data_IF_264975610269
#
_entry.id   IF_264975610269
#
_cell.length_a   1.000
_cell.length_b   1.000
_cell.length_c   1.000
_cell.angle_alpha   90.00
_cell.angle_beta   90.00
_cell.angle_gamma   90.00
#
_symmetry.space_group_name_H-M   'P 1'
#
loop_
_entity.id
_entity.type
_entity.pdbx_description
1 polymer ?
#
# COMPACT_ATOMS: atom_id res chain seq x y z
N UNK A 1 8.66 20.84 -20.74
CA UNK A 1 8.97 19.71 -21.52
C UNK A 1 8.70 18.04 -20.67
N UNK A 2 8.31 17.03 -20.73
CA UNK A 2 8.39 15.80 -19.93
C UNK A 2 9.37 15.00 -20.70
N UNK A 3 10.47 14.47 -19.70
CA UNK A 3 11.59 13.69 -19.92
C UNK A 3 10.58 12.46 -21.10
N UNK A 4 11.91 11.76 -21.39
CA UNK A 4 11.93 10.18 -21.74
C UNK A 4 11.05 9.19 -20.83
N UNK A 5 10.67 8.64 -20.74
CA UNK A 5 9.80 8.01 -19.19
C UNK A 5 10.95 6.84 -18.97
N UNK A 6 11.07 6.52 -17.42
CA UNK A 6 11.69 5.31 -16.76
C UNK A 6 10.73 4.26 -17.37
N UNK A 7 11.07 3.04 -17.11
CA UNK A 7 10.17 1.69 -17.76
C UNK A 7 10.52 0.87 -15.80
N UNK A 8 9.72 0.79 -15.40
CA UNK A 8 10.22 -0.08 -13.76
C UNK A 8 9.20 -1.45 -13.96
N UNK A 9 10.21 -2.11 -13.73
CA UNK A 9 9.36 -3.40 -12.98
C UNK A 9 8.45 -3.62 -11.66
N UNK A 10 7.10 -3.86 -12.10
CA UNK A 10 6.34 -3.86 -10.83
C UNK A 10 5.22 -4.69 -11.21
N UNK A 11 6.04 -6.42 -11.52
CA UNK A 11 5.76 -7.89 -10.91
C UNK A 11 4.61 -7.84 -9.77
N UNK A 12 3.54 -9.33 -10.21
CA UNK A 12 2.85 -9.29 -8.73
C UNK A 12 1.46 -9.65 -9.24
N UNK A 13 0.59 -8.27 -9.58
CA UNK A 13 -0.65 -8.37 -9.93
C UNK A 13 -0.88 -9.26 -11.39
N UNK A 14 0.47 -8.71 -12.32
CA UNK A 14 0.36 -10.37 -12.95
C UNK A 14 2.38 -10.08 -13.42
N UNK A 15 2.68 -11.02 -14.01
CA UNK A 15 4.24 -11.36 -14.13
C UNK A 15 4.71 -9.54 -15.38
N UNK A 16 3.99 -9.62 -15.98
CA UNK A 16 4.30 -9.14 -16.70
C UNK A 16 4.34 -7.44 -16.28
N UNK A 17 3.82 -6.56 -15.53
CA UNK A 17 3.34 -5.51 -14.86
C UNK A 17 4.47 -4.42 -14.88
N UNK A 18 4.32 -3.38 -15.83
CA UNK A 18 5.45 -2.31 -15.87
C UNK A 18 4.46 -1.10 -14.98
N UNK A 19 5.42 -0.55 -14.86
CA UNK A 19 5.28 1.55 -14.19
C UNK A 19 6.21 1.76 -15.04
N UNK A 20 5.84 3.52 -14.99
CA UNK A 20 6.54 4.67 -16.41
C UNK A 20 6.65 5.47 -14.78
N UNK A 21 7.87 6.31 -14.89
CA UNK A 21 8.13 7.42 -14.26
C UNK A 21 8.77 8.60 -15.07
N UNK A 22 8.08 9.94 -15.14
CA UNK A 22 8.58 10.68 -16.01
C UNK A 22 8.62 12.17 -15.66
N UNK A 23 9.92 12.71 -15.18
CA UNK A 23 10.23 13.64 -14.91
C UNK A 23 9.41 15.10 -15.60
N UNK A 24 9.36 15.68 -14.25
CA UNK A 24 8.20 17.06 -14.67
C UNK A 24 9.02 18.08 -14.76
N UNK A 25 8.53 19.65 -15.48
CA UNK A 25 9.34 20.17 -15.23
C UNK A 25 10.04 21.29 -13.57
N UNK A 26 9.18 20.94 -12.99
CA UNK A 26 8.74 21.13 -11.81
C UNK A 26 9.64 20.68 -10.86
N UNK A 27 10.24 19.50 -11.27
CA UNK A 27 11.34 18.27 -10.79
C UNK A 27 10.86 17.53 -9.89
N UNK A 28 8.98 17.67 -10.05
CA UNK A 28 8.42 16.05 -9.59
C UNK A 28 8.65 15.44 -10.75
N UNK A 29 8.02 13.85 -10.24
CA UNK A 29 8.15 12.49 -10.56
C UNK A 29 6.06 12.53 -10.96
N UNK A 30 5.35 12.27 -11.99
CA UNK A 30 4.53 11.45 -12.17
C UNK A 30 4.33 9.59 -12.57
N UNK A 31 4.16 9.08 -11.57
CA UNK A 31 4.41 7.88 -11.61
C UNK A 31 2.95 7.02 -12.34
N UNK A 32 3.14 6.59 -13.50
CA UNK A 32 1.80 5.98 -14.33
C UNK A 32 2.27 4.23 -13.42
N UNK A 33 1.37 3.76 -12.35
CA UNK A 33 2.37 2.38 -11.85
C UNK A 33 1.16 1.38 -12.02
N UNK A 34 0.58 1.32 -12.66
CA UNK A 34 -0.55 0.38 -13.44
C UNK A 34 -1.67 -0.50 -12.01
N UNK A 35 -1.54 -1.67 -11.88
CA UNK A 35 -2.34 -2.19 -10.94
C UNK A 35 -1.60 -2.72 -9.91
N UNK A 36 -0.48 -2.43 -9.36
CA UNK A 36 0.33 -2.12 -8.35
C UNK A 36 -0.42 -1.83 -7.22
N UNK A 37 -1.35 -1.08 -6.97
CA UNK A 37 -1.97 -0.68 -5.93
C UNK A 37 -3.61 -0.25 -6.69
N UNK A 38 -4.45 -0.15 -5.62
CA UNK A 38 -5.56 1.27 -5.86
C UNK A 38 -5.66 2.31 -5.10
N UNK A 39 -6.63 2.86 -5.86
CA UNK A 39 -7.07 4.36 -4.80
C UNK A 39 -9.05 4.69 -5.21
N UNK A 40 -9.85 3.62 -5.10
CA UNK A 40 -10.61 3.67 -5.20
C UNK A 40 -11.80 4.01 -4.35
N UNK A 41 -11.72 3.68 -3.04
CA UNK A 41 -12.11 4.30 -1.58
C UNK A 41 -10.71 4.39 -0.38
N UNK A 42 -9.80 5.00 -0.60
CA UNK A 42 -8.50 5.13 -0.26
C UNK A 42 -7.57 3.89 -0.83
N UNK A 43 -6.16 4.53 -0.35
CA UNK A 43 -4.97 3.83 -0.83
C UNK A 43 -5.03 2.40 -0.07
N UNK A 44 -4.96 1.22 -1.28
CA UNK A 44 -5.17 -0.44 -1.01
C UNK A 44 -4.48 -1.38 -1.98
N UNK A 45 -4.53 -2.25 -1.53
CA UNK A 45 -4.20 -3.62 -2.24
C UNK A 45 -5.26 -3.65 -3.66
N UNK A 46 -4.40 -4.20 -4.38
CA UNK A 46 -4.84 -4.68 -5.66
C UNK A 46 -6.28 -6.14 -4.89
N UNK A 47 -7.45 -6.22 -5.90
CA UNK A 47 -8.48 -7.23 -5.84
C UNK A 47 -7.96 -8.63 -6.21
N UNK A 48 -7.15 -8.71 -7.10
CA UNK A 48 -6.39 -10.15 -7.36
C UNK A 48 -4.65 -9.90 -7.82
N UNK A 49 -4.47 -10.71 -7.51
CA UNK A 49 -2.48 -10.76 -7.57
C UNK A 49 -2.76 -12.29 -8.50
N UNK A 50 -1.46 -12.30 -9.20
CA UNK A 50 -1.22 -13.60 -9.70
C UNK A 50 0.00 -14.10 -8.75
N UNK A 51 0.71 -13.20 -8.39
CA UNK A 51 1.63 -13.23 -7.17
C UNK A 51 1.35 -12.36 -5.91
N UNK A 52 0.83 -12.32 -5.00
CA UNK A 52 0.72 -11.45 -4.11
C UNK A 52 2.43 -11.20 -3.23
N UNK A 53 3.07 -12.20 -2.94
CA UNK A 53 4.34 -11.92 -2.14
C UNK A 53 4.97 -10.47 -3.15
N UNK A 54 5.36 -11.37 -4.34
CA UNK A 54 5.49 -10.24 -5.48
C UNK A 54 5.48 -9.14 -5.66
N UNK A 55 3.78 -8.90 -5.50
CA UNK A 55 3.32 -7.68 -5.58
C UNK A 55 3.09 -6.82 -4.38
N UNK A 56 3.05 -7.11 -2.94
CA UNK A 56 3.80 -6.88 -2.34
C UNK A 56 5.04 -6.13 -2.19
N UNK A 57 6.09 -6.68 -2.72
CA UNK A 57 7.15 -6.32 -2.77
C UNK A 57 7.59 -5.10 -3.99
N UNK A 58 6.77 -5.14 -5.14
CA UNK A 58 6.69 -4.18 -6.13
C UNK A 58 5.98 -2.53 -5.09
N UNK A 59 4.96 -3.14 -4.56
CA UNK A 59 4.14 -2.04 -3.63
C UNK A 59 5.61 -1.44 -2.87
N UNK A 60 6.50 -1.88 -2.44
CA UNK A 60 7.62 -1.32 -1.73
C UNK A 60 8.77 -0.11 -2.41
N UNK A 61 8.74 -1.55 -3.67
CA UNK A 61 9.75 -0.77 -4.86
C UNK A 61 8.88 0.64 -4.97
N UNK A 62 8.19 0.69 -5.42
CA UNK A 62 7.78 1.67 -6.13
C UNK A 62 7.38 2.66 -4.50
N UNK A 63 7.38 2.62 -3.56
CA UNK A 63 7.22 3.24 -2.46
C UNK A 63 7.99 4.21 -1.95
N UNK A 64 9.69 3.44 -1.96
CA UNK A 64 10.98 4.04 -1.83
C UNK A 64 11.52 4.81 -2.93
N UNK A 65 10.97 4.66 -3.92
CA UNK A 65 10.82 6.19 -4.75
C UNK A 65 10.33 6.79 -5.00
N UNK A 66 9.22 7.31 -4.24
CA UNK A 66 8.17 7.93 -4.24
C UNK A 66 8.50 9.00 -3.32
N UNK A 67 8.71 10.84 -3.85
CA UNK A 67 8.63 11.62 -3.17
C UNK A 67 7.65 12.71 -2.82
N UNK A 68 7.67 13.47 -1.71
CA UNK A 68 6.76 14.70 -1.90
C UNK A 68 6.64 15.42 -3.34
N UNK A 69 5.29 15.33 -2.95
CA UNK A 69 4.58 16.39 -4.19
C UNK A 69 4.56 15.16 -6.10
N UNK A 70 5.39 14.52 -5.73
CA UNK A 70 5.00 13.23 -6.75
C UNK A 70 3.64 12.86 -7.30
N UNK A 71 3.28 12.92 -8.36
CA UNK A 71 1.88 12.66 -8.78
C UNK A 71 1.95 11.19 -9.06
N UNK A 72 1.11 9.98 -8.53
CA UNK A 72 1.13 8.89 -8.33
C UNK A 72 -0.72 8.52 -8.81
N UNK A 73 -0.15 8.07 -10.01
CA UNK A 73 -1.34 7.55 -11.03
C UNK A 73 -1.70 5.61 -10.93
N UNK A 74 -2.65 5.62 -10.61
CA UNK A 74 -3.18 3.79 -10.01
C UNK A 74 -4.03 3.25 -11.27
N UNK A 75 -4.24 2.64 -11.79
CA UNK A 75 -4.92 1.48 -13.03
C UNK A 75 -6.43 1.96 -12.61
N UNK A 76 -6.74 1.97 -10.86
CA UNK A 76 -7.76 2.12 -10.47
C UNK A 76 -8.02 3.16 -9.55
N UNK A 77 -9.22 3.89 -10.13
CA UNK A 77 -8.90 5.31 -8.35
C UNK A 77 -8.27 6.58 -9.40
N UNK A 78 -8.66 7.94 -8.30
CA UNK A 78 -8.17 9.12 -8.15
C UNK A 78 -6.76 8.98 -8.71
N UNK A 79 -5.67 9.87 -9.31
CA UNK A 79 -4.67 10.75 -9.27
C UNK A 79 -4.11 11.10 -7.55
N UNK A 80 -3.31 10.51 -7.28
CA UNK A 80 -2.82 11.12 -5.97
C UNK A 80 -1.45 12.14 -6.14
N UNK A 81 -1.88 13.18 -5.22
CA UNK A 81 -0.57 13.71 -4.97
C UNK A 81 0.38 12.86 -3.69
N UNK A 82 1.74 12.74 -3.63
CA UNK A 82 2.05 11.88 -2.74
C UNK A 82 2.71 12.88 -1.73
N UNK A 83 2.26 12.40 -0.52
CA UNK A 83 2.20 13.10 0.41
C UNK A 83 3.00 11.98 1.78
N UNK A 84 3.50 12.14 2.99
CA UNK A 84 3.93 11.04 4.03
C UNK A 84 2.86 10.35 4.79
N UNK A 85 1.43 10.51 4.41
CA UNK A 85 -0.16 10.21 4.89
C UNK A 85 -0.07 8.71 3.22
N UNK A 86 0.48 9.46 2.26
CA UNK A 86 0.16 8.14 1.14
C UNK A 86 1.40 7.13 1.29
N UNK A 87 2.38 7.88 1.34
CA UNK A 87 3.55 6.70 1.75
C UNK A 87 3.65 5.93 2.85
N UNK A 88 3.37 6.16 3.53
CA UNK A 88 2.89 5.28 4.77
C UNK A 88 1.53 4.56 4.61
N UNK A 89 0.68 4.74 4.36
CA UNK A 89 -0.22 3.88 3.35
C UNK A 89 -0.20 2.51 2.82
N UNK A 90 1.15 3.12 1.83
CA UNK A 90 1.79 2.20 1.04
C UNK A 90 2.80 1.30 1.58
N UNK A 91 3.67 1.86 2.53
CA UNK A 91 4.21 1.00 3.52
C UNK A 91 3.43 -0.09 4.16
N UNK A 92 2.27 0.17 4.73
CA UNK A 92 1.97 -1.13 5.37
C UNK A 92 0.79 -1.57 4.36
N UNK A 93 0.80 -1.95 3.50
CA UNK A 93 0.06 -2.73 2.44
C UNK A 93 0.31 -4.50 2.84
N UNK A 94 -0.09 -5.20 3.25
CA UNK A 94 0.04 -6.26 3.17
C UNK A 94 0.37 -6.68 4.83
N UNK A 95 0.42 -5.68 5.52
CA UNK A 95 0.82 -5.82 7.18
C UNK A 95 -0.66 -6.47 7.13
N UNK A 96 -1.02 -7.33 7.83
CA UNK A 96 -2.27 -7.30 9.06
C UNK A 96 -2.18 -7.04 10.08
N UNK A 97 -3.55 -5.90 10.44
CA UNK A 97 -3.77 -4.47 11.61
C UNK A 97 -3.14 -5.52 12.90
N UNK A 98 -2.62 -5.27 13.86
CA UNK A 98 -1.96 -5.40 15.09
C UNK A 98 -3.19 -5.69 15.72
N UNK A 99 -4.11 -7.24 15.74
CA UNK A 99 -5.32 -7.12 16.64
C UNK A 99 -4.49 -7.00 18.35
N UNK A 100 -4.80 -5.67 18.93
CA UNK A 100 -4.82 -5.77 20.26
C UNK A 100 -5.75 -6.66 21.00
N UNK A 101 -4.78 -7.84 21.83
CA UNK A 101 -5.66 -8.58 22.41
C UNK A 101 -6.40 -7.90 23.34
N UNK A 102 -7.72 -7.28 23.10
CA UNK A 102 -8.48 -6.96 24.27
C UNK A 102 -8.67 -7.89 25.48
N UNK A 103 -7.64 -7.33 26.56
CA UNK A 103 -8.04 -8.04 27.71
C UNK A 103 -9.06 -8.43 28.09
N UNK A 104 -10.51 -9.75 27.96
CA UNK A 104 -11.30 -9.69 28.48
C UNK A 104 -11.74 -9.62 30.04
N UNK A 105 -12.82 -8.91 30.40
CA UNK A 105 -13.21 -8.89 32.00
C UNK A 105 -12.78 -10.26 32.66
N UNK A 106 -11.28 -10.37 33.67
CA UNK A 106 -11.30 -11.62 34.48
C UNK A 106 -12.41 -12.40 34.81
N UNK A 107 -12.32 -13.67 34.54
CA UNK A 107 -12.93 -14.51 35.76
C UNK A 107 -12.93 -14.56 37.08
N UNK A 108 -13.96 -13.53 37.52
CA UNK A 108 -14.18 -14.20 39.15
C UNK A 108 -14.68 -15.48 39.79
N UNK A 109 -13.53 -16.30 40.04
CA UNK A 109 -13.65 -17.59 40.71
C UNK A 109 -14.65 -16.98 41.99
N UNK A 110 -15.76 -17.75 41.77
CA UNK A 110 -16.95 -17.92 42.95
C UNK A 110 -16.09 -18.80 44.15
N UNK A 111 -16.21 -18.31 45.18
CA UNK A 111 -15.54 -18.63 46.42
C UNK A 111 -17.20 -20.00 46.80
N UNK A 112 -16.68 -21.07 46.85
CA UNK A 112 -17.85 -21.78 47.74
C UNK A 112 -17.23 -22.31 49.09
N UNK A 113 -17.72 -21.28 49.83
CA UNK A 113 -17.02 -22.07 51.34
C UNK A 113 -18.92 -22.13 52.01
N UNK A 114 -19.44 -23.72 52.25
CA UNK A 114 -19.08 -24.69 52.92
C UNK A 114 -20.30 -24.29 53.60
N UNK A 115 -20.97 -24.98 54.27
CA UNK A 115 -22.10 -25.19 55.22
C UNK A 115 -21.57 -25.70 56.49
N UNK A 116 -21.91 -24.96 58.13
CA UNK A 116 -21.71 -25.66 59.03
C UNK A 116 -23.27 -24.89 59.83
#
# INVERSE_FOLDING_TARGET
MVGEPEVIALPGHSAGQIGLAFSLADGRTAWIAGDVAMNLVGLREPILYEDRAEGLASIRTLTDRLRDGDLLCLGHGRPITVGEAARRRLRVLGVPPIREKVAGPGTRRSSSDEVA
#
